data_IF_668129865181
#
_entry.id   IF_668129865181
#
_cell.length_a   1.000
_cell.length_b   1.000
_cell.length_c   1.000
_cell.angle_alpha   90.00
_cell.angle_beta   90.00
_cell.angle_gamma   90.00
#
_symmetry.space_group_name_H-M   'P 1'
#
loop_
_entity.id
_entity.type
_entity.pdbx_description
1 polymer ?
#
# COMPACT_ATOMS: atom_id res chain seq x y z
N UNK A 1 9.09 -0.12 -3.40
CA UNK A 1 7.90 0.06 -2.10
C UNK A 1 7.94 -1.13 -1.56
N UNK A 2 7.31 -1.69 -0.53
CA UNK A 2 6.99 -2.66 0.45
C UNK A 2 6.07 -2.55 1.45
N UNK A 3 5.37 -3.74 1.31
CA UNK A 3 4.34 -3.80 2.06
C UNK A 3 4.95 -4.81 3.88
N UNK A 4 4.32 -4.49 4.89
CA UNK A 4 4.49 -4.95 6.14
C UNK A 4 3.95 -6.87 5.97
N UNK A 5 2.67 -6.55 5.35
CA UNK A 5 2.50 -7.95 4.73
C UNK A 5 1.81 -8.09 3.45
N UNK A 6 1.86 -9.02 2.81
CA UNK A 6 1.40 -10.24 1.14
C UNK A 6 0.23 -10.62 1.52
N UNK A 7 -0.40 -10.66 2.40
CA UNK A 7 -1.57 -12.12 2.43
C UNK A 7 -2.24 -11.03 3.61
N UNK A 8 -3.60 -10.77 3.82
CA UNK A 8 -4.48 -10.55 4.48
C UNK A 8 -5.96 -11.26 4.24
N UNK A 9 -6.55 -10.83 5.43
CA UNK A 9 -8.26 -11.05 5.72
C UNK A 9 -9.07 -10.18 4.72
N UNK A 10 -9.74 -10.74 3.76
CA UNK A 10 -10.71 -10.13 3.26
C UNK A 10 -11.90 -9.70 3.66
N UNK A 11 -12.25 -9.19 5.10
CA UNK A 11 -13.18 -9.35 6.02
C UNK A 11 -13.15 -7.33 6.56
N UNK A 12 -12.37 -6.80 5.68
CA UNK A 12 -12.09 -5.15 5.92
C UNK A 12 -12.02 -4.46 7.32
N UNK A 13 -11.79 -5.27 8.30
CA UNK A 13 -10.54 -5.04 8.92
C UNK A 13 -8.89 -5.09 8.98
N UNK A 14 -8.73 -6.29 8.79
CA UNK A 14 -7.46 -6.40 8.56
C UNK A 14 -7.21 -5.78 7.51
N UNK A 15 -5.81 -5.05 7.89
CA UNK A 15 -5.30 -4.10 7.44
C UNK A 15 -3.89 -4.32 6.92
N UNK A 16 -3.48 -3.99 5.53
CA UNK A 16 -2.08 -4.04 4.82
C UNK A 16 -1.24 -2.85 5.11
N UNK A 17 -0.21 -2.56 5.65
CA UNK A 17 0.60 -0.97 5.82
C UNK A 17 1.49 -1.23 4.89
N UNK A 18 1.40 -0.41 3.84
CA UNK A 18 2.57 0.20 2.47
C UNK A 18 3.51 1.09 3.04
N UNK A 19 4.71 0.58 3.39
CA UNK A 19 5.74 1.55 3.25
C UNK A 19 6.13 2.32 2.02
N UNK A 20 6.40 3.17 1.25
CA UNK A 20 7.26 3.91 0.83
C UNK A 20 8.60 4.72 1.04
N UNK A 21 9.76 4.66 0.23
CA UNK A 21 10.49 5.43 0.73
C UNK A 21 11.19 6.08 -0.83
N UNK A 22 10.95 6.85 -0.75
CA UNK A 22 11.43 8.30 -1.85
C UNK A 22 12.22 8.76 -1.75
N UNK A 23 13.38 8.45 -2.67
CA UNK A 23 14.32 8.81 -2.82
C UNK A 23 15.29 9.70 -4.38
N UNK A 24 15.84 10.80 -4.13
CA UNK A 24 16.50 10.92 -5.47
C UNK A 24 17.60 11.10 -5.48
N UNK A 25 18.36 10.24 -6.25
CA UNK A 25 20.28 10.23 -6.90
C UNK A 25 20.01 9.45 -4.76
N UNK A 26 20.85 10.14 -3.81
CA UNK A 26 20.88 9.27 -2.69
C UNK A 26 20.40 9.92 -1.27
N UNK A 27 19.79 11.18 -1.71
CA UNK A 27 18.86 11.69 -0.89
C UNK A 27 17.48 11.54 -0.94
N UNK A 28 16.86 11.63 0.47
CA UNK A 28 15.69 11.15 0.72
C UNK A 28 15.09 12.13 0.24
N UNK A 29 13.80 12.78 -0.26
CA UNK A 29 12.52 14.11 -0.42
C UNK A 29 12.11 14.39 0.38
N UNK A 30 11.61 14.66 0.86
CA UNK A 30 10.71 15.26 2.18
C UNK A 30 9.69 16.24 1.24
N UNK A 31 8.44 16.08 1.73
CA UNK A 31 6.99 17.09 1.10
C UNK A 31 6.55 16.69 -0.05
N UNK A 32 7.20 15.26 -1.07
CA UNK A 32 6.72 14.94 -2.61
C UNK A 32 5.48 14.68 -2.13
N UNK A 33 4.53 14.81 -3.14
CA UNK A 33 3.37 14.20 -3.22
C UNK A 33 3.22 12.91 -3.72
N UNK A 34 3.00 12.33 -3.04
CA UNK A 34 2.42 10.91 -3.00
C UNK A 34 1.38 9.98 -3.89
N UNK A 35 0.88 9.70 -4.84
CA UNK A 35 -0.54 9.40 -5.38
C UNK A 35 -0.17 7.70 -5.27
N UNK A 36 -1.66 7.33 -4.62
CA UNK A 36 -1.85 6.06 -3.91
C UNK A 36 -3.19 5.66 -4.96
N UNK A 37 -2.82 4.20 -5.67
CA UNK A 37 -3.66 3.76 -6.55
C UNK A 37 -3.71 2.75 -6.38
N UNK A 38 -4.91 1.45 -6.35
CA UNK A 38 -5.07 0.18 -5.63
C UNK A 38 -5.59 -0.70 -7.21
N UNK A 39 -4.94 -1.67 -7.44
CA UNK A 39 -5.73 -2.26 -8.14
C UNK A 39 -7.26 -3.23 -7.84
N UNK A 40 -7.60 -3.18 -6.66
CA UNK A 40 -8.57 -3.92 -5.83
C UNK A 40 -8.69 -3.07 -4.03
N UNK A 41 -9.64 -3.28 -3.45
CA UNK A 41 -9.67 -2.99 -2.02
C UNK A 41 -10.05 -1.53 -1.99
N UNK A 42 -9.69 -1.22 -1.18
CA UNK A 42 -9.75 0.41 -0.27
C UNK A 42 -8.57 1.22 0.30
N UNK A 43 -8.21 1.85 -0.11
CA UNK A 43 -6.85 2.96 0.47
C UNK A 43 -7.27 3.20 1.27
N UNK A 44 -6.65 3.91 2.70
CA UNK A 44 -7.02 5.15 3.78
C UNK A 44 -7.15 6.51 3.41
N UNK A 45 -6.34 6.75 2.99
CA UNK A 45 -5.50 7.79 1.42
C UNK A 45 -5.78 7.37 0.35
N UNK A 46 -5.86 8.23 -0.76
CA UNK A 46 -5.67 8.39 -1.92
C UNK A 46 -4.20 9.54 -2.48
N UNK A 47 -3.65 10.01 -1.08
CA UNK A 47 -2.47 10.93 -1.35
C UNK A 47 -1.74 11.18 0.13
N UNK A 48 -0.57 11.24 -0.52
CA UNK A 48 -0.02 11.50 1.32
C UNK A 48 1.27 12.50 0.52
N UNK A 49 2.24 13.11 1.73
CA UNK A 49 3.35 13.70 1.66
C UNK A 49 4.57 12.90 1.91
N UNK A 50 5.57 12.36 1.58
CA UNK A 50 6.73 12.38 1.93
C UNK A 50 6.91 13.11 3.50
N UNK A 51 7.73 12.00 4.02
CA UNK A 51 8.14 12.76 5.62
C UNK A 51 9.63 13.23 5.32
N UNK A 52 10.10 13.63 6.50
CA UNK A 52 11.87 13.79 6.94
C UNK A 52 12.78 12.89 5.94
N UNK A 53 12.48 11.43 6.20
CA UNK A 53 13.14 10.33 5.74
C UNK A 53 12.76 9.80 4.00
N UNK A 54 12.04 10.86 3.37
CA UNK A 54 11.49 10.41 1.93
C UNK A 54 10.27 8.95 2.44
N UNK A 55 10.09 8.82 3.61
CA UNK A 55 9.08 8.03 4.32
C UNK A 55 7.48 8.20 3.51
N UNK A 56 6.89 7.45 3.30
CA UNK A 56 5.03 7.88 2.95
C UNK A 56 4.28 6.02 3.02
N UNK A 57 3.69 6.46 4.26
CA UNK A 57 2.94 5.10 4.51
C UNK A 57 1.11 5.21 3.87
N UNK A 58 0.68 3.94 3.44
CA UNK A 58 -0.93 4.07 3.21
C UNK A 58 -1.33 2.48 3.96
N UNK A 59 -2.54 2.83 4.14
CA UNK A 59 -3.12 1.52 4.21
C UNK A 59 -4.25 0.94 3.37
N UNK A 60 -4.15 -0.34 3.10
CA UNK A 60 -4.86 -1.00 2.35
C UNK A 60 -5.73 -2.15 3.05
N UNK A 61 -7.02 -1.74 2.69
CA UNK A 61 -8.42 -3.01 3.05
C UNK A 61 -8.95 -3.46 1.91
N UNK A 62 -9.66 -4.33 2.12
CA UNK A 62 -10.49 -5.71 1.58
C UNK A 62 -11.80 -5.99 1.87
N UNK A 63 -12.54 -6.18 1.07
CA UNK A 63 -13.62 -6.96 1.83
C UNK A 63 -14.04 -8.21 0.56
N UNK A 64 -13.34 -8.36 -0.19
CA UNK A 64 -13.37 -8.79 -1.57
C UNK A 64 -11.82 -10.22 -1.51
N UNK A 65 -11.72 -11.21 -1.63
CA UNK A 65 -10.53 -11.96 -1.90
C UNK A 65 -9.86 -11.88 -3.19
N UNK A 66 -9.00 -11.47 -3.30
CA UNK A 66 -7.91 -11.39 -4.81
C UNK A 66 -6.58 -10.86 -4.15
N UNK A 67 -5.98 -10.69 -5.33
CA UNK A 67 -4.55 -10.33 -5.52
C UNK A 67 -4.11 -8.64 -5.92
N UNK A 68 -3.95 -7.89 -4.88
CA UNK A 68 -4.12 -6.43 -5.20
C UNK A 68 -3.14 -5.96 -5.21
N UNK A 69 -2.17 -5.10 -6.36
CA UNK A 69 -1.40 -3.95 -6.85
C UNK A 69 -1.71 -2.78 -6.08
N UNK A 70 -0.67 -2.31 -5.14
CA UNK A 70 -0.79 -0.74 -4.79
C UNK A 70 0.10 -0.02 -5.68
N UNK A 71 -0.02 0.67 -6.28
CA UNK A 71 0.43 1.68 -6.97
C UNK A 71 0.81 3.21 -6.37
N UNK A 72 2.29 3.77 -6.21
CA UNK A 72 2.45 5.27 -5.49
C UNK A 72 2.95 5.79 -6.70
N UNK A 73 2.59 6.48 -6.82
CA UNK A 73 3.20 8.13 -7.79
C UNK A 73 3.72 8.82 -7.25
N UNK A 74 5.02 9.65 -7.75
CA UNK A 74 5.55 10.37 -6.67
C UNK A 74 6.61 11.51 -8.32
N UNK A 75 6.37 12.68 -8.47
CA UNK A 75 6.86 13.10 -9.39
C UNK A 75 7.02 12.36 -10.82
N UNK A 76 6.11 11.69 -11.23
CA UNK A 76 5.71 11.42 -12.48
C UNK A 76 6.41 9.97 -12.19
N UNK A 77 7.06 9.34 -11.11
CA UNK A 77 7.75 7.90 -11.13
C UNK A 77 6.80 7.22 -10.32
N UNK A 78 5.98 5.88 -11.10
CA UNK A 78 5.39 4.76 -10.46
C UNK A 78 5.98 3.80 -9.72
N UNK A 79 5.64 3.16 -8.80
CA UNK A 79 6.29 2.44 -8.12
C UNK A 79 5.38 1.14 -7.55
N UNK A 80 5.35 -0.20 -7.96
CA UNK A 80 4.36 -0.94 -7.73
C UNK A 80 4.78 -2.14 -6.03
N UNK A 81 3.39 -1.90 -5.58
CA UNK A 81 4.31 -3.28 -4.55
C UNK A 81 4.29 -4.35 -4.51
N UNK A 82 4.77 -5.43 -4.14
CA UNK A 82 4.34 -6.91 -4.28
C UNK A 82 3.01 -7.19 -4.36
N UNK A 83 2.57 -8.43 -4.96
CA UNK A 83 1.19 -8.66 -5.33
C UNK A 83 0.73 -8.84 -3.88
N UNK A 84 -0.31 -8.78 -2.87
CA UNK A 84 -1.22 -8.76 -1.73
C UNK A 84 -2.50 -9.54 -1.93
N UNK A 85 -1.76 -10.76 -1.23
CA UNK A 85 -3.22 -11.82 -1.13
C UNK A 85 -4.08 -11.57 -0.42
N UNK A 86 -5.27 -10.84 -0.88
CA UNK A 86 -6.49 -11.13 0.55
C UNK A 86 -7.15 -12.26 0.30
N UNK A 87 -7.34 -13.46 1.33
CA UNK A 87 -8.22 -14.45 1.48
C UNK A 87 -9.28 -14.04 2.38
N UNK A 88 -10.47 -14.94 1.56
CA UNK A 88 -11.53 -14.85 2.99
C UNK A 88 -10.92 -15.43 4.19
N UNK A 89 -12.01 -14.84 4.85
CA UNK A 89 -12.03 -15.34 6.58
C UNK A 89 -12.31 -17.02 6.64
N UNK A 90 -11.91 -17.65 6.20
CA UNK A 90 -11.87 -19.35 6.68
C UNK A 90 -12.09 -19.15 7.69
N UNK A 91 -13.55 -19.29 8.34
CA UNK A 91 -13.47 -20.21 9.77
C UNK A 91 -12.99 -21.44 9.57
N UNK A 92 -12.04 -22.33 10.22
CA UNK A 92 -11.36 -23.34 10.83
C UNK A 92 -12.82 -23.86 10.70
N UNK A 93 -13.19 -24.82 9.70
CA UNK A 93 -14.55 -25.68 9.71
C UNK A 93 -14.77 -26.22 11.18
N UNK A 94 -16.30 -26.13 11.05
CA UNK A 94 -17.41 -26.44 11.82
C UNK A 94 -17.27 -27.82 12.53
#
# INVERSE_FOLDING_TARGET
MSADKTSAIADSTDTVTITLNYTKGSSPVEGATVNWSTTGGKLSVTSSKTGKAGGATVKLTSDAQGEFIVTATVDGVAQNTDAITFTEKTSPDE
#
